data_IF_457617716315
#
_entry.id   IF_457617716315
#
_cell.length_a   1.000
_cell.length_b   1.000
_cell.length_c   1.000
_cell.angle_alpha   90.00
_cell.angle_beta   90.00
_cell.angle_gamma   90.00
#
_symmetry.space_group_name_H-M   'P 1'
#
loop_
_entity.id
_entity.type
_entity.pdbx_description
1 polymer ?
#
# COMPACT_ATOMS: atom_id res chain seq x y z
N UNK A 1 -12.18 -7.10 11.31
CA UNK A 1 -11.92 -5.87 11.04
C UNK A 1 -11.42 -5.41 9.90
N UNK A 2 -11.42 -5.12 8.56
CA UNK A 2 -10.50 -4.34 7.25
C UNK A 2 -9.28 -3.77 7.86
N UNK A 3 -8.33 -4.25 7.39
CA UNK A 3 -6.90 -3.12 7.82
C UNK A 3 -6.72 -2.43 6.79
N UNK A 4 -6.12 -1.42 6.94
CA UNK A 4 -5.87 -0.25 5.94
C UNK A 4 -4.51 0.36 5.67
N UNK A 5 -4.03 0.57 4.79
CA UNK A 5 -2.53 0.46 4.30
C UNK A 5 -2.61 1.86 3.73
N UNK A 6 -1.45 2.40 3.27
CA UNK A 6 -1.63 3.87 2.61
C UNK A 6 0.00 3.21 1.90
N UNK A 7 -0.02 3.67 0.64
CA UNK A 7 1.30 3.68 -0.18
C UNK A 7 1.27 5.55 -0.89
N UNK A 8 2.58 6.12 -0.07
CA UNK A 8 2.87 7.66 -0.55
C UNK A 8 4.21 7.27 -0.73
N UNK A 9 4.85 8.99 -1.17
CA UNK A 9 6.11 8.73 -1.55
C UNK A 9 7.12 9.50 -0.53
N UNK A 10 8.31 9.17 -0.34
CA UNK A 10 9.14 9.63 0.56
C UNK A 10 9.80 10.43 0.27
N UNK A 11 10.08 11.66 0.29
CA UNK A 11 10.98 12.34 -0.46
C UNK A 11 12.48 12.67 0.06
N UNK A 12 12.44 12.23 1.38
CA UNK A 12 14.11 12.07 1.79
C UNK A 12 14.56 11.15 1.53
N UNK A 13 14.19 9.78 0.84
CA UNK A 13 14.73 9.05 0.25
C UNK A 13 14.72 8.24 -1.11
N UNK A 14 13.56 9.03 -1.37
CA UNK A 14 13.18 9.21 -2.87
C UNK A 14 12.81 7.74 -3.30
N UNK A 15 11.91 7.20 -2.76
CA UNK A 15 11.35 5.88 -2.84
C UNK A 15 9.87 5.45 -1.98
N UNK A 16 9.10 4.65 -2.90
CA UNK A 16 7.59 4.58 -2.62
C UNK A 16 7.91 3.60 -0.97
N UNK A 17 7.04 4.15 -0.42
CA UNK A 17 6.29 3.39 0.68
C UNK A 17 5.25 3.27 1.19
N UNK A 18 5.24 1.36 1.67
CA UNK A 18 3.19 0.55 1.76
C UNK A 18 3.29 1.03 3.71
N UNK A 19 2.51 1.48 4.41
CA UNK A 19 2.72 1.99 5.81
C UNK A 19 1.26 1.35 6.23
N UNK A 20 1.30 1.04 7.24
CA UNK A 20 -0.04 0.42 7.74
C UNK A 20 -0.90 1.42 8.50
N UNK A 21 -1.83 2.05 8.10
CA UNK A 21 -2.30 2.94 9.33
C UNK A 21 -2.57 2.74 10.22
N UNK A 22 -3.04 3.93 11.08
CA UNK A 22 -3.10 3.44 12.63
C UNK A 22 -1.35 3.46 13.14
N UNK A 23 -0.70 2.60 12.73
CA UNK A 23 0.43 2.44 13.71
C UNK A 23 1.69 3.17 12.38
N UNK A 24 1.10 3.60 11.58
CA UNK A 24 2.40 4.06 10.31
C UNK A 24 3.62 3.19 10.23
N UNK A 25 3.30 2.04 10.41
CA UNK A 25 4.77 1.08 10.31
C UNK A 25 4.74 0.76 8.68
N UNK A 26 6.19 1.08 8.27
CA UNK A 26 6.56 0.82 6.91
C UNK A 26 6.39 -0.53 6.95
N UNK A 27 5.51 -1.37 6.17
CA UNK A 27 5.20 -2.76 5.67
C UNK A 27 6.78 -2.87 4.39
N UNK A 28 6.54 -2.45 3.90
CA UNK A 28 7.58 -2.24 1.99
C UNK A 28 7.83 -0.83 1.33
N UNK A 29 9.37 -0.90 1.23
CA UNK A 29 9.50 0.24 -0.16
C UNK A 29 9.66 -0.51 -1.22
N UNK A 30 9.14 0.31 -2.26
CA UNK A 30 9.34 -0.02 -3.62
C UNK A 30 10.06 1.23 -4.34
N UNK A 31 10.99 1.33 -5.49
CA UNK A 31 11.64 2.06 -6.10
C UNK A 31 10.72 2.72 -7.17
N UNK A 32 9.52 2.27 -7.88
CA UNK A 32 8.62 3.12 -8.89
C UNK A 32 7.11 2.98 -8.38
N UNK A 33 6.44 3.81 -8.53
CA UNK A 33 4.82 3.88 -8.42
C UNK A 33 4.24 2.94 -9.08
N UNK A 34 4.63 2.31 -10.03
CA UNK A 34 4.55 1.38 -10.83
C UNK A 34 4.39 -0.38 -9.91
N UNK A 35 5.68 -0.28 -9.40
CA UNK A 35 5.91 -1.85 -8.48
C UNK A 35 4.62 -1.20 -7.61
N UNK A 36 4.90 -0.20 -6.84
CA UNK A 36 4.09 -0.13 -5.46
C UNK A 36 2.45 -0.42 -6.40
N UNK A 37 1.82 0.12 -7.21
CA UNK A 37 0.59 0.13 -7.24
C UNK A 37 0.31 -1.62 -7.86
N UNK A 38 1.04 -2.31 -8.34
CA UNK A 38 0.78 -3.51 -9.09
C UNK A 38 0.00 -4.49 -7.97
N UNK A 39 -1.19 -4.64 -8.29
CA UNK A 39 -2.48 -5.73 -7.52
C UNK A 39 -1.66 -7.17 -6.81
N UNK A 40 -0.55 -7.79 -8.07
CA UNK A 40 0.14 -8.73 -7.74
C UNK A 40 0.79 -9.13 -6.54
N UNK A 41 1.69 -7.34 -6.50
CA UNK A 41 2.63 -7.31 -5.38
C UNK A 41 2.06 -7.25 -4.40
N UNK A 42 1.31 -6.13 -4.25
CA UNK A 42 0.31 -5.72 -3.39
C UNK A 42 -0.96 -6.96 -2.37
N UNK A 43 -1.42 -7.80 -3.38
CA UNK A 43 -1.69 -9.14 -3.07
C UNK A 43 -0.95 -9.82 -2.09
N UNK A 44 0.41 -10.14 -2.61
CA UNK A 44 1.48 -10.79 -1.72
C UNK A 44 2.04 -10.33 -0.18
N UNK A 45 2.07 -9.04 -0.57
CA UNK A 45 2.28 -8.28 0.61
C UNK A 45 1.02 -8.18 2.17
N UNK A 46 0.16 -7.63 1.40
CA UNK A 46 -0.85 -8.28 2.50
C UNK A 46 -1.50 -9.37 3.17
N UNK A 47 -0.98 -10.75 2.17
CA UNK A 47 -1.66 -11.89 2.22
C UNK A 47 -3.06 -12.39 2.04
N UNK A 48 -3.58 -13.72 2.71
CA UNK A 48 -4.57 -14.18 2.60
C UNK A 48 -5.64 -13.15 3.16
N UNK A 49 -5.23 -12.74 4.44
CA UNK A 49 -6.36 -11.09 5.13
C UNK A 49 -6.65 -10.13 4.46
N UNK A 50 -6.11 -9.82 3.55
CA UNK A 50 -6.45 -8.50 2.27
C UNK A 50 -6.43 -7.52 2.86
N UNK A 51 -6.71 -6.84 3.05
CA UNK A 51 -6.97 -5.13 3.45
C UNK A 51 -7.36 -4.20 2.24
N UNK A 52 -7.10 -2.64 2.79
CA UNK A 52 -7.88 -1.94 1.91
C UNK A 52 -6.24 -0.90 2.00
N UNK A 53 -5.96 -0.52 0.40
CA UNK A 53 -4.77 0.40 0.06
C UNK A 53 -5.02 1.23 -0.64
N UNK A 54 -4.95 2.56 0.06
CA UNK A 54 -5.15 3.55 -1.02
C UNK A 54 -3.94 4.32 -1.22
N UNK A 55 -3.74 4.77 -2.32
CA UNK A 55 -2.20 5.36 -2.83
C UNK A 55 -2.75 6.55 -3.51
N UNK A 56 -1.63 7.06 -2.75
CA UNK A 56 -1.41 8.54 -3.11
C UNK A 56 -0.23 9.25 -4.15
N UNK A 57 -0.34 10.39 -4.57
CA UNK A 57 0.68 10.63 -5.85
C UNK A 57 1.90 11.49 -4.51
N UNK A 58 2.50 11.83 -5.36
CA UNK A 58 3.81 12.70 -4.99
C UNK A 58 3.47 13.20 -3.92
N UNK A 59 2.82 14.66 -4.27
CA UNK A 59 2.19 15.12 -3.99
C UNK A 59 1.64 15.16 -2.41
N UNK A 60 0.76 13.80 -1.92
CA UNK A 60 -0.15 13.22 -1.04
C UNK A 60 -1.61 13.25 -1.92
N UNK A 61 -1.65 13.76 -2.87
CA UNK A 61 -3.23 13.55 -2.99
C UNK A 61 -3.62 12.20 -3.58
N UNK A 62 -4.54 11.92 -2.69
CA UNK A 62 -5.23 10.97 -3.19
C UNK A 62 -5.69 10.92 -4.26
N UNK A 63 -5.00 9.48 -4.92
CA UNK A 63 -4.94 8.99 -6.30
C UNK A 63 -6.11 7.83 -6.30
N UNK A 64 -5.72 6.63 -5.76
CA UNK A 64 -6.71 5.15 -5.82
C UNK A 64 -6.88 4.45 -4.78
N UNK A 65 -8.08 4.21 -4.61
CA UNK A 65 -8.49 2.81 -3.39
C UNK A 65 -8.64 1.57 -3.84
N UNK A 66 -7.89 0.91 -3.46
CA UNK A 66 -7.71 -0.84 -3.85
C UNK A 66 -7.89 -1.07 -2.63
N UNK A 67 -9.41 -2.71 -2.79
CA UNK A 67 -9.73 -3.41 -2.22
C UNK A 67 -9.45 -4.81 -2.37
N UNK A 68 -8.61 -5.52 -1.15
CA UNK A 68 -8.44 -7.03 -1.11
C UNK A 68 -9.01 -7.74 -0.58
N UNK A 69 -9.77 -8.72 -1.07
CA UNK A 69 -10.50 -9.44 -0.21
C UNK A 69 -10.32 -10.30 0.72
N UNK A 70 -11.08 -10.83 1.86
CA UNK A 70 -9.99 -11.95 2.74
C UNK A 70 -10.46 -13.25 1.44
N UNK A 71 -8.82 -14.14 1.55
CA UNK A 71 -9.13 -14.80 1.20
C UNK A 71 -9.39 -16.28 1.93
N UNK A 72 -10.34 -17.10 1.91
CA UNK A 72 -10.84 -18.33 2.88
C UNK A 72 -10.43 -19.51 1.75
N UNK A 73 -9.71 -20.69 2.35
CA UNK A 73 -9.86 -21.82 1.88
C UNK A 73 -10.45 -22.67 2.26
#
# INVERSE_FOLDING_TARGET
MKRKFTVCFDKTKVQWVLKHDGTERIIRTFKGKEEAGRAGVLRKVLGPRGGTVVLRTKTGVFDEERNFPELRS
#
